data_IF_222098683478
#
_entry.id   IF_222098683478
#
_cell.length_a   1.000
_cell.length_b   1.000
_cell.length_c   1.000
_cell.angle_alpha   90.00
_cell.angle_beta   90.00
_cell.angle_gamma   90.00
#
_symmetry.space_group_name_H-M   'P 1'
#
loop_
_entity.id
_entity.type
_entity.pdbx_description
1 polymer ?
#
# COMPACT_ATOMS: atom_id res chain seq x y z
N UNK A 1 10.98 -4.80 8.62
CA UNK A 1 10.24 -6.35 7.85
C UNK A 1 9.78 -7.06 8.96
N UNK A 2 10.20 -7.37 10.02
CA UNK A 2 9.42 -8.81 11.10
C UNK A 2 8.23 -8.65 11.78
N UNK A 3 7.44 -7.46 11.37
CA UNK A 3 5.91 -7.69 11.86
C UNK A 3 4.87 -8.53 10.78
N UNK A 4 5.15 -8.30 9.52
CA UNK A 4 4.07 -8.77 8.48
C UNK A 4 5.26 -9.97 7.79
N UNK A 5 6.17 -10.07 8.31
CA UNK A 5 7.06 -10.71 7.02
C UNK A 5 7.15 -10.30 5.38
N UNK A 6 7.09 -9.49 4.93
CA UNK A 6 7.59 -8.63 4.13
C UNK A 6 7.80 -7.44 4.05
N UNK A 7 8.75 -7.63 3.18
CA UNK A 7 9.83 -6.56 2.66
C UNK A 7 9.10 -5.27 1.77
N UNK A 8 9.23 -3.95 2.60
CA UNK A 8 9.26 -2.60 1.63
C UNK A 8 9.70 -2.97 0.19
N UNK A 9 10.87 -3.49 0.05
CA UNK A 9 11.53 -3.55 -1.25
C UNK A 9 10.36 -4.21 -2.44
N UNK A 10 9.25 -5.22 -1.86
CA UNK A 10 8.53 -5.70 -2.84
C UNK A 10 6.94 -5.22 -2.71
N UNK A 11 7.33 -4.35 -1.41
CA UNK A 11 5.71 -3.13 -2.15
C UNK A 11 5.09 -2.81 -3.52
N UNK A 12 6.14 -2.42 -4.62
CA UNK A 12 5.67 -2.31 -5.69
C UNK A 12 5.38 -3.64 -6.60
N UNK A 13 5.30 -4.54 -6.37
CA UNK A 13 4.68 -5.87 -7.05
C UNK A 13 3.45 -5.80 -6.66
N UNK A 14 3.21 -5.01 -5.84
CA UNK A 14 1.16 -5.29 -5.75
C UNK A 14 0.36 -4.37 -6.84
N UNK A 15 1.13 -3.13 -7.31
CA UNK A 15 0.35 -2.95 -8.49
C UNK A 15 0.83 -3.15 -9.70
N UNK A 16 1.13 -4.50 -10.00
CA UNK A 16 1.13 -5.46 -11.12
C UNK A 16 0.08 -5.88 -11.40
N UNK A 17 -1.04 -6.34 -10.18
CA UNK A 17 -2.01 -6.66 -10.50
C UNK A 17 -3.28 -6.28 -10.02
N UNK A 18 -3.96 -6.44 -10.09
CA UNK A 18 -6.08 -5.93 -10.04
C UNK A 18 -5.64 -5.25 -8.14
N UNK A 19 -5.59 -3.72 -8.20
CA UNK A 19 -6.07 -3.26 -6.47
C UNK A 19 -6.65 -2.26 -6.49
N UNK A 20 -7.53 -2.31 -6.15
CA UNK A 20 -8.83 -1.50 -5.12
C UNK A 20 -7.80 -0.58 -4.11
N UNK A 21 -8.37 0.85 -4.26
CA UNK A 21 -7.25 2.05 -3.77
C UNK A 21 -8.33 2.70 -3.56
N UNK A 22 -8.61 3.12 -2.06
CA UNK A 22 -8.94 4.51 -1.62
C UNK A 22 -8.62 5.47 -0.79
N UNK A 23 -8.72 6.60 -0.70
CA UNK A 23 -8.21 7.68 -0.05
C UNK A 23 -8.84 6.96 1.81
N UNK A 24 -7.34 7.16 2.53
CA UNK A 24 -7.45 6.96 4.19
C UNK A 24 -8.15 8.32 4.96
N UNK A 25 -8.92 8.09 5.03
CA UNK A 25 -9.80 9.42 5.92
C UNK A 25 -9.65 9.20 6.88
N UNK A 26 -8.99 8.26 7.74
CA UNK A 26 -9.22 8.17 9.14
C UNK A 26 -8.88 8.77 10.42
N UNK A 27 -7.35 10.03 9.54
CA UNK A 27 -6.42 10.97 10.51
C UNK A 27 -6.05 11.86 9.44
N UNK A 28 -6.09 12.96 9.45
CA UNK A 28 -5.45 14.35 8.89
C UNK A 28 -3.69 13.65 9.32
N UNK A 29 -3.14 13.19 8.28
CA UNK A 29 -1.43 13.30 8.42
C UNK A 29 -0.56 14.04 8.14
N UNK A 30 -1.22 15.37 7.55
CA UNK A 30 -0.89 16.32 6.93
C UNK A 30 0.10 15.87 5.26
N UNK A 31 -0.74 14.76 4.75
CA UNK A 31 -0.50 14.26 3.02
C UNK A 31 -1.27 13.63 2.88
N UNK A 32 -2.07 13.46 1.69
CA UNK A 32 -3.44 12.32 1.06
C UNK A 32 -2.35 11.00 1.78
N UNK A 33 -2.76 10.13 1.52
CA UNK A 33 -2.57 8.64 1.76
C UNK A 33 -3.49 7.98 1.22
N UNK A 34 -3.28 6.78 0.61
CA UNK A 34 -4.04 6.16 0.03
C UNK A 34 -3.78 4.25 0.29
N UNK A 35 -5.13 4.10 1.06
CA UNK A 35 -5.09 2.12 1.22
C UNK A 35 -5.26 1.28 0.04
N UNK A 36 -4.71 0.49 -0.33
CA UNK A 36 -4.46 0.00 -1.18
C UNK A 36 -4.92 -2.32 -0.83
N UNK A 37 -5.88 -2.88 -1.13
CA UNK A 37 -6.29 -3.91 -1.22
C UNK A 37 -5.84 -4.77 -2.41
N UNK A 38 -5.05 -5.55 -2.36
CA UNK A 38 -4.36 -6.19 -3.76
C UNK A 38 -3.63 -7.73 -3.28
N UNK A 39 -2.94 -7.99 -4.74
CA UNK A 39 -2.14 -9.31 -4.19
C UNK A 39 -0.62 -9.50 -4.51
N UNK A 40 0.25 -9.63 -3.89
CA UNK A 40 1.67 -9.99 -4.09
C UNK A 40 2.04 -11.31 -3.42
N UNK A 41 2.89 -11.66 -4.65
CA UNK A 41 3.05 -13.03 -4.68
C UNK A 41 1.97 -14.03 -4.11
N UNK A 42 0.78 -14.24 -4.50
CA UNK A 42 -0.18 -14.95 -4.07
C UNK A 42 -0.95 -14.79 -2.71
N UNK A 43 -0.51 -13.37 -2.00
CA UNK A 43 -1.12 -13.12 -0.78
C UNK A 43 -1.83 -12.43 -1.08
N UNK A 44 -3.40 -11.92 -0.45
CA UNK A 44 -3.69 -10.98 -0.06
C UNK A 44 -2.98 -9.89 0.62
N UNK A 45 -2.69 -8.39 0.21
CA UNK A 45 -2.45 -7.33 1.23
C UNK A 45 -2.68 -6.13 1.01
N UNK A 46 -2.59 -5.51 2.33
CA UNK A 46 -2.97 -3.78 2.83
C UNK A 46 -1.82 -3.31 2.69
N UNK A 47 -1.70 -2.32 1.55
CA UNK A 47 -0.55 -1.23 1.72
C UNK A 47 -1.20 0.13 1.98
N UNK A 48 -0.33 0.76 2.28
CA UNK A 48 -0.61 2.66 2.97
C UNK A 48 0.45 2.96 1.48
N UNK A 49 0.10 3.97 1.01
CA UNK A 49 1.12 4.93 0.50
C UNK A 49 0.94 6.27 0.16
N UNK A 50 1.71 7.12 -0.08
CA UNK A 50 1.22 8.56 -0.64
C UNK A 50 2.21 8.46 -2.08
N UNK A 51 1.74 9.85 -2.73
CA UNK A 51 2.07 10.08 -3.89
C UNK A 51 3.24 10.76 -3.60
N UNK A 52 4.56 10.56 -4.29
CA UNK A 52 5.79 11.28 -4.25
C UNK A 52 5.49 12.91 -4.87
N UNK A 53 6.08 13.77 -4.00
CA UNK A 53 5.88 15.44 -3.96
C UNK A 53 7.07 15.90 -5.39
N UNK A 54 5.79 16.24 -5.99
CA UNK A 54 6.62 17.09 -7.31
C UNK A 54 7.70 17.37 -6.84
#
# INVERSE_FOLDING_TARGET
MEKHNLDFADAPKVFRFPLRISLDTKQNYGEDRWLGLGLMDGRVVVIVFSEPKP
#
